data_IF_873857164015
#
_entry.id   IF_873857164015
#
_cell.length_a   1.000
_cell.length_b   1.000
_cell.length_c   1.000
_cell.angle_alpha   90.00
_cell.angle_beta   90.00
_cell.angle_gamma   90.00
#
_symmetry.space_group_name_H-M   'P 1'
#
loop_
_entity.id
_entity.type
_entity.pdbx_description
1 polymer ?
#
# COMPACT_ATOMS: atom_id res chain seq x y z
N UNK A 1 -27.48 -46.70 -42.50
CA UNK A 1 -26.05 -47.16 -41.84
C UNK A 1 -25.58 -46.30 -42.95
N UNK A 2 -24.46 -45.40 -42.06
CA UNK A 2 -24.18 -43.84 -42.42
C UNK A 2 -22.81 -43.98 -42.80
N UNK A 3 -22.35 -43.41 -43.92
CA UNK A 3 -21.03 -43.03 -44.61
C UNK A 3 -20.37 -41.84 -44.24
N UNK A 4 -19.20 -42.08 -43.65
CA UNK A 4 -18.25 -41.05 -43.43
C UNK A 4 -18.34 -40.62 -44.86
N UNK A 5 -18.43 -38.90 -44.66
CA UNK A 5 -18.08 -37.80 -44.66
C UNK A 5 -17.08 -36.53 -44.39
N UNK A 6 -15.58 -37.12 -44.87
CA UNK A 6 -14.72 -35.46 -44.41
C UNK A 6 -15.12 -34.32 -45.22
N UNK A 7 -15.21 -33.05 -44.40
CA UNK A 7 -14.98 -32.20 -44.87
C UNK A 7 -14.11 -30.91 -44.03
N UNK A 8 -12.75 -31.01 -44.73
CA UNK A 8 -11.69 -29.98 -44.41
C UNK A 8 -12.54 -28.54 -44.57
N UNK A 9 -12.75 -27.33 -43.90
CA UNK A 9 -13.09 -26.58 -43.93
C UNK A 9 -11.78 -24.93 -43.56
N UNK A 10 -11.45 -24.85 -44.39
CA UNK A 10 -10.66 -23.72 -44.58
C UNK A 10 -10.88 -22.15 -43.98
N UNK A 11 -10.14 -21.70 -44.11
CA UNK A 11 -10.34 -19.72 -44.01
C UNK A 11 -11.34 -19.07 -42.81
N UNK A 12 -10.54 -18.09 -42.52
CA UNK A 12 -10.94 -17.48 -42.02
C UNK A 12 -12.08 -16.40 -41.99
N UNK A 13 -12.68 -15.54 -41.00
CA UNK A 13 -12.48 -13.98 -40.79
C UNK A 13 -13.58 -13.56 -39.86
N UNK A 14 -13.23 -12.80 -38.74
CA UNK A 14 -13.58 -12.00 -38.12
C UNK A 14 -15.25 -12.13 -37.15
N UNK A 15 -15.09 -11.91 -35.72
CA UNK A 15 -15.15 -10.77 -34.65
C UNK A 15 -15.68 -11.15 -33.90
N UNK A 16 -15.44 -10.10 -32.75
CA UNK A 16 -16.11 -10.14 -31.74
C UNK A 16 -16.17 -11.26 -29.92
N UNK A 17 -16.19 -10.23 -29.00
CA UNK A 17 -16.63 -10.96 -27.64
C UNK A 17 -16.08 -12.19 -26.86
N UNK A 18 -15.40 -11.83 -26.17
CA UNK A 18 -14.89 -12.16 -24.74
C UNK A 18 -15.85 -13.17 -24.30
N UNK A 19 -15.23 -14.77 -23.50
CA UNK A 19 -15.80 -15.28 -22.80
C UNK A 19 -15.28 -15.42 -20.94
N UNK A 20 -16.51 -15.50 -20.13
CA UNK A 20 -16.53 -15.25 -18.90
C UNK A 20 -15.40 -15.61 -18.09
N UNK A 21 -14.98 -15.05 -16.87
CA UNK A 21 -14.01 -15.34 -15.74
C UNK A 21 -14.68 -16.36 -15.06
N UNK A 22 -14.57 -17.44 -14.62
CA UNK A 22 -14.66 -18.69 -13.62
C UNK A 22 -14.89 -19.97 -14.34
N UNK A 23 -13.55 -20.55 -14.22
CA UNK A 23 -13.59 -22.09 -14.12
C UNK A 23 -12.08 -22.78 -14.34
N UNK A 24 -11.29 -22.28 -12.70
CA UNK A 24 -10.00 -22.76 -12.74
C UNK A 24 -10.18 -23.48 -11.41
N UNK A 25 -10.84 -23.97 -11.17
CA UNK A 25 -11.37 -25.20 -9.90
C UNK A 25 -11.22 -26.61 -10.95
N UNK A 26 -10.98 -27.72 -10.48
CA UNK A 26 -10.76 -28.90 -11.05
C UNK A 26 -10.04 -29.25 -12.21
N UNK A 27 -9.09 -29.29 -11.63
CA UNK A 27 -8.07 -30.07 -13.30
C UNK A 27 -6.68 -30.74 -12.00
N UNK A 28 -6.57 -31.37 -10.96
CA UNK A 28 -6.47 -32.92 -10.33
C UNK A 28 -7.36 -33.69 -10.14
N UNK A 29 -7.32 -33.80 -11.32
CA UNK A 29 -8.06 -35.87 -11.72
C UNK A 29 -7.01 -36.43 -12.26
N UNK A 30 -6.45 -37.57 -10.91
CA UNK A 30 -6.04 -38.49 -11.72
C UNK A 30 -5.10 -39.31 -12.82
N UNK A 31 -4.40 -38.84 -13.21
CA UNK A 31 -3.49 -39.45 -14.80
C UNK A 31 -3.69 -40.41 -14.28
N UNK A 32 -3.90 -41.72 -14.53
CA UNK A 32 -3.70 -43.05 -14.96
C UNK A 32 -2.39 -42.97 -15.40
N UNK A 33 -1.20 -43.22 -14.98
CA UNK A 33 -0.02 -43.39 -16.24
C UNK A 33 0.04 -44.34 -16.47
N UNK A 34 -0.25 -44.92 -17.68
CA UNK A 34 0.01 -45.79 -18.59
C UNK A 34 1.61 -45.98 -18.98
N UNK A 35 2.18 -47.41 -18.84
CA UNK A 35 3.54 -47.96 -18.68
C UNK A 35 3.96 -47.83 -20.38
N UNK A 36 4.50 -46.27 -20.67
CA UNK A 36 5.67 -45.90 -21.43
C UNK A 36 5.37 -45.04 -21.37
N UNK A 37 4.67 -43.68 -20.67
CA UNK A 37 4.56 -42.46 -20.98
C UNK A 37 6.16 -41.80 -20.23
N UNK A 38 7.40 -41.35 -20.58
CA UNK A 38 8.30 -40.74 -19.85
C UNK A 38 7.43 -39.33 -18.99
N UNK A 39 7.75 -39.56 -17.84
CA UNK A 39 7.36 -38.31 -16.77
C UNK A 39 7.83 -37.24 -17.45
N UNK A 40 6.87 -36.40 -18.19
CA UNK A 40 6.92 -35.03 -18.30
C UNK A 40 7.94 -34.81 -16.93
N UNK A 41 9.08 -34.14 -16.95
CA UNK A 41 9.64 -33.73 -16.25
C UNK A 41 9.04 -32.61 -14.90
N UNK A 42 9.07 -33.23 -13.24
CA UNK A 42 8.27 -32.33 -12.48
C UNK A 42 8.95 -30.98 -12.69
N UNK A 43 7.90 -29.68 -13.16
CA UNK A 43 8.81 -28.47 -13.40
C UNK A 43 9.93 -27.88 -12.20
N UNK A 44 10.91 -28.25 -12.48
CA UNK A 44 12.09 -27.66 -12.03
C UNK A 44 11.92 -25.98 -12.27
N UNK A 45 11.42 -25.56 -10.35
CA UNK A 45 11.55 -24.16 -10.05
C UNK A 45 13.11 -23.67 -9.87
N UNK A 46 14.04 -24.46 -9.97
CA UNK A 46 15.50 -24.20 -9.50
C UNK A 46 15.87 -22.69 -10.13
N UNK A 47 15.01 -22.02 -10.84
CA UNK A 47 15.20 -20.86 -11.62
C UNK A 47 14.66 -19.86 -10.93
N UNK A 48 13.51 -19.85 -10.08
CA UNK A 48 12.76 -19.01 -9.14
C UNK A 48 13.71 -18.25 -8.13
N UNK A 49 13.88 -16.70 -8.02
CA UNK A 49 14.80 -15.80 -7.86
C UNK A 49 14.54 -15.95 -5.99
N UNK A 50 13.81 -16.46 -5.55
CA UNK A 50 13.69 -16.10 -3.93
C UNK A 50 12.96 -17.77 -3.64
N UNK A 51 13.26 -18.77 -4.20
CA UNK A 51 13.16 -20.47 -4.51
C UNK A 51 13.46 -20.65 -2.34
N UNK A 52 12.51 -21.18 -1.86
CA UNK A 52 12.13 -21.37 -0.53
C UNK A 52 12.96 -20.23 0.59
N UNK A 53 13.03 -19.00 0.31
CA UNK A 53 13.10 -18.15 1.19
C UNK A 53 11.79 -17.72 2.27
N UNK A 54 11.99 -17.73 3.21
CA UNK A 54 11.05 -17.31 4.20
C UNK A 54 11.18 -15.92 4.89
N UNK A 55 10.26 -14.82 4.21
CA UNK A 55 10.28 -13.13 3.94
C UNK A 55 8.81 -12.66 4.81
N UNK A 56 9.30 -12.41 6.30
CA UNK A 56 8.02 -11.90 6.95
C UNK A 56 7.81 -10.27 6.09
N UNK A 57 6.42 -10.11 6.14
CA UNK A 57 5.89 -9.03 5.84
C UNK A 57 5.28 -8.20 6.67
N UNK A 58 5.29 -6.77 6.78
CA UNK A 58 4.27 -6.18 7.79
C UNK A 58 3.24 -5.37 7.24
N UNK A 59 3.48 -5.45 6.02
CA UNK A 59 2.60 -4.35 5.19
C UNK A 59 0.93 -4.32 5.76
N UNK A 60 0.19 -3.20 5.30
CA UNK A 60 -1.52 -3.17 6.08
C UNK A 60 -1.82 -4.73 4.74
N UNK A 61 -3.25 -4.34 5.02
CA UNK A 61 -4.48 -5.31 4.42
C UNK A 61 -4.31 -4.87 3.16
N UNK A 62 -4.25 -3.99 2.73
CA UNK A 62 -4.37 -3.82 1.31
C UNK A 62 -3.11 -3.40 0.06
N UNK A 63 -2.04 -3.76 0.83
CA UNK A 63 -0.86 -3.68 0.28
C UNK A 63 0.00 -5.46 0.15
N UNK A 64 -0.65 -6.17 1.24
CA UNK A 64 -0.03 -7.63 1.84
C UNK A 64 -0.38 -8.41 0.71
N UNK A 65 -1.93 -8.32 0.58
CA UNK A 65 -1.65 -9.61 -0.96
C UNK A 65 -1.20 -8.85 -1.81
N UNK A 66 -1.01 -8.18 -2.25
CA UNK A 66 -0.72 -7.82 -3.57
C UNK A 66 1.15 -8.35 -3.79
N UNK A 67 1.67 -7.78 -2.54
CA UNK A 67 3.25 -7.76 -2.30
C UNK A 67 3.38 -9.51 -2.18
N UNK A 68 2.31 -10.15 -1.50
CA UNK A 68 2.86 -11.75 -1.15
C UNK A 68 2.42 -12.32 -2.34
N UNK A 69 1.51 -12.48 -3.60
CA UNK A 69 1.43 -12.91 -4.49
C UNK A 69 2.95 -12.63 -5.57
N UNK A 70 3.41 -11.28 -5.43
CA UNK A 70 4.89 -11.25 -5.90
C UNK A 70 5.72 -12.01 -5.15
N UNK A 71 5.56 -12.02 -3.84
CA UNK A 71 7.11 -12.70 -3.20
C UNK A 71 6.59 -14.20 -3.94
N UNK A 72 5.38 -15.18 -3.70
CA UNK A 72 5.12 -16.42 -3.94
C UNK A 72 5.70 -16.57 -5.40
N UNK A 73 4.77 -15.48 -6.30
CA UNK A 73 5.54 -16.13 -8.02
C UNK A 73 7.21 -15.94 -8.21
N UNK A 74 7.61 -15.42 -6.96
CA UNK A 74 9.21 -15.24 -6.77
C UNK A 74 9.71 -16.00 -6.64
N UNK A 75 9.11 -17.04 -5.82
CA UNK A 75 9.08 -18.64 -5.30
C UNK A 75 9.55 -18.49 -4.02
N UNK A 76 9.32 -17.50 -2.85
CA UNK A 76 9.29 -17.14 -1.70
C UNK A 76 7.81 -18.14 -0.90
N UNK A 77 8.60 -17.84 0.53
CA UNK A 77 7.25 -18.49 1.23
C UNK A 77 7.19 -17.12 2.35
N UNK A 78 6.11 -16.05 1.94
CA UNK A 78 5.62 -14.61 3.12
C UNK A 78 4.70 -15.25 4.04
N UNK A 79 5.16 -14.49 5.27
CA UNK A 79 4.51 -14.97 6.22
C UNK A 79 3.88 -13.44 6.70
N UNK A 80 2.61 -13.10 6.76
CA UNK A 80 2.16 -11.89 7.07
C UNK A 80 1.73 -11.51 8.48
N UNK A 81 2.42 -10.37 9.06
CA UNK A 81 1.91 -9.67 10.41
C UNK A 81 1.23 -8.77 10.09
N UNK A 82 0.61 -8.31 10.37
CA UNK A 82 -0.14 -6.88 10.03
C UNK A 82 0.83 -5.92 11.29
N UNK A 83 2.16 -5.35 10.80
CA UNK A 83 2.27 -4.19 11.48
C UNK A 83 1.32 -3.21 11.70
N UNK A 84 0.82 -2.41 10.84
CA UNK A 84 -0.46 -1.29 10.64
C UNK A 84 -1.59 -1.98 10.17
N UNK A 85 -2.53 -1.49 11.07
CA UNK A 85 -3.84 -1.32 10.10
C UNK A 85 -4.37 0.29 9.95
N UNK A 86 -4.86 -0.07 8.77
CA UNK A 86 -5.73 1.81 8.23
C UNK A 86 -7.41 1.31 7.98
N UNK A 87 -7.99 1.97 9.12
CA UNK A 87 -9.72 2.23 9.22
C UNK A 87 -10.11 3.57 9.18
N UNK A 88 -11.39 3.39 8.56
CA UNK A 88 -12.23 4.59 9.31
C UNK A 88 -11.92 5.23 10.56
N UNK A 89 -12.26 6.56 11.05
CA UNK A 89 -12.76 6.76 12.13
C UNK A 89 -13.46 6.67 12.61
N UNK A 90 -13.51 6.22 14.13
CA UNK A 90 -14.54 5.53 14.86
C UNK A 90 -15.12 6.30 15.99
N UNK A 91 -13.47 7.14 16.29
CA UNK A 91 -14.26 8.49 17.70
C UNK A 91 -14.92 9.45 16.90
N UNK A 92 -15.83 9.75 17.52
CA UNK A 92 -16.85 10.83 17.33
C UNK A 92 -16.89 12.15 17.20
N UNK A 93 -15.77 12.52 17.90
CA UNK A 93 -14.94 14.46 18.18
C UNK A 93 -14.61 14.39 16.66
N UNK A 94 -13.47 12.99 16.31
CA UNK A 94 -12.77 13.10 14.85
C UNK A 94 -13.80 13.26 13.72
N UNK A 95 -14.75 12.23 13.99
CA UNK A 95 -15.57 12.36 12.90
C UNK A 95 -16.26 13.49 12.73
N UNK A 96 -17.30 13.99 13.66
CA UNK A 96 -17.60 15.64 13.48
C UNK A 96 -16.75 16.48 13.23
N UNK A 97 -15.63 16.52 13.62
CA UNK A 97 -14.47 17.14 12.82
C UNK A 97 -13.92 17.48 11.38
N UNK A 98 -14.36 16.18 11.04
CA UNK A 98 -14.08 15.67 9.34
C UNK A 98 -15.23 16.77 8.73
N UNK A 99 -16.64 16.09 9.74
CA UNK A 99 -18.09 16.07 8.96
C UNK A 99 -17.85 17.63 8.96
N UNK A 100 -17.39 18.98 9.81
CA UNK A 100 -17.20 20.16 9.93
C UNK A 100 -16.74 20.00 8.63
N UNK A 101 -15.51 20.00 8.53
CA UNK A 101 -14.51 20.47 7.07
C UNK A 101 -14.99 20.37 6.45
N UNK A 102 -15.98 19.20 6.15
CA UNK A 102 -16.17 18.51 4.74
C UNK A 102 -17.45 19.03 4.33
N UNK A 103 -18.68 19.72 5.01
CA UNK A 103 -19.42 20.49 4.87
C UNK A 103 -18.99 22.09 4.34
N UNK A 104 -18.19 22.54 4.69
CA UNK A 104 -17.73 24.02 4.30
C UNK A 104 -16.86 23.94 3.27
N UNK A 105 -16.54 23.20 2.04
CA UNK A 105 -15.35 22.93 1.04
C UNK A 105 -15.17 24.39 0.85
N UNK A 106 -16.37 25.06 0.34
CA UNK A 106 -16.21 26.67 -0.25
C UNK A 106 -15.41 27.50 0.90
N UNK A 107 -15.61 27.35 1.97
CA UNK A 107 -14.56 27.94 2.87
C UNK A 107 -12.67 27.97 2.56
N UNK A 108 -12.62 26.75 1.91
CA UNK A 108 -10.90 26.18 1.72
C UNK A 108 -10.66 26.44 0.10
N UNK A 109 -10.00 26.70 -0.50
CA UNK A 109 -9.27 27.14 -1.49
C UNK A 109 -8.56 25.83 -1.54
N UNK A 110 -7.99 25.51 -1.17
CA UNK A 110 -7.70 23.82 -1.76
C UNK A 110 -8.13 23.00 -0.81
N UNK A 111 -8.05 21.33 -1.31
CA UNK A 111 -8.25 19.85 -0.51
C UNK A 111 -6.76 19.46 -0.96
N UNK A 112 -5.65 19.29 0.47
CA UNK A 112 -4.41 18.55 -0.23
C UNK A 112 -4.14 17.36 0.35
N UNK A 113 -4.06 16.17 -0.43
CA UNK A 113 -4.17 14.69 -0.13
C UNK A 113 -2.46 14.64 0.32
N UNK A 114 -2.09 13.90 1.26
CA UNK A 114 -0.78 13.11 1.33
C UNK A 114 -0.83 11.94 1.46
N UNK A 115 -2.37 10.87 0.89
CA UNK A 115 -1.98 9.58 0.43
C UNK A 115 -3.30 9.21 -0.05
N UNK A 116 -3.52 8.34 -0.72
CA UNK A 116 -4.41 7.54 -1.07
C UNK A 116 -5.68 7.40 -0.68
N UNK A 117 -4.94 7.20 1.08
CA UNK A 117 -5.89 6.79 2.05
C UNK A 117 -6.71 7.77 2.52
N UNK A 118 -6.36 8.84 2.08
CA UNK A 118 -6.66 9.95 2.67
C UNK A 118 -7.65 10.74 1.44
N UNK A 119 -7.48 10.52 0.41
CA UNK A 119 -8.31 10.41 -0.51
C UNK A 119 -9.65 9.68 -0.66
N UNK A 120 -9.59 8.67 -0.10
CA UNK A 120 -10.38 7.42 -0.26
C UNK A 120 -11.40 7.57 0.97
N UNK A 121 -10.83 8.11 1.97
CA UNK A 121 -11.94 8.37 3.27
C UNK A 121 -12.32 9.83 3.22
N UNK A 122 -12.17 10.63 2.55
CA UNK A 122 -12.80 11.61 2.14
C UNK A 122 -13.97 11.40 1.49
N UNK A 123 -13.67 10.59 0.53
CA UNK A 123 -14.67 11.04 -0.70
C UNK A 123 -15.60 9.81 -0.13
N UNK A 124 -15.15 8.56 0.48
CA UNK A 124 -16.14 7.92 1.52
C UNK A 124 -16.84 8.43 2.23
N UNK A 125 -16.49 9.37 2.89
CA UNK A 125 -17.01 10.53 4.04
C UNK A 125 -17.98 11.12 3.55
N UNK A 126 -17.79 11.91 2.58
CA UNK A 126 -18.56 13.14 1.47
C UNK A 126 -19.80 11.72 1.00
N UNK A 127 -19.78 11.14 0.63
CA UNK A 127 -20.81 9.65 0.02
C UNK A 127 -21.91 9.56 1.18
N UNK A 128 -21.33 9.30 2.52
CA UNK A 128 -22.63 8.92 3.62
C UNK A 128 -22.86 10.61 3.73
N UNK A 129 -22.18 11.65 4.23
CA UNK A 129 -22.97 12.71 4.07
C UNK A 129 -23.95 13.29 3.19
N UNK A 130 -24.03 13.20 1.62
CA UNK A 130 -24.28 13.73 0.56
C UNK A 130 -25.57 12.39 0.12
N UNK A 131 -25.58 11.07 0.59
CA UNK A 131 -26.37 10.37 0.27
C UNK A 131 -26.15 9.27 -1.16
N UNK A 132 -24.74 9.25 -1.21
CA UNK A 132 -24.11 8.26 -2.35
C UNK A 132 -22.94 9.63 -3.11
N UNK A 133 -22.45 8.25 -3.85
CA UNK A 133 -20.83 8.92 -4.35
C UNK A 133 -21.48 10.02 -5.35
N UNK A 134 -22.65 9.82 -6.37
CA UNK A 134 -22.62 10.76 -7.47
C UNK A 134 -22.82 12.36 -6.67
N UNK A 135 -23.66 12.32 -5.32
CA UNK A 135 -23.86 13.34 -4.92
C UNK A 135 -22.55 13.81 -4.42
N UNK A 136 -21.66 13.32 -3.87
CA UNK A 136 -20.27 13.69 -2.76
C UNK A 136 -19.46 13.97 -4.34
N UNK A 137 -19.53 13.87 -5.18
CA UNK A 137 -18.82 14.54 -6.45
C UNK A 137 -19.45 15.67 -7.38
N UNK A 138 -21.03 15.50 -7.34
CA UNK A 138 -20.94 17.28 -7.59
C UNK A 138 -21.21 18.10 -6.28
N UNK A 139 -21.33 17.79 -4.48
CA UNK A 139 -20.91 18.72 -4.37
C UNK A 139 -19.51 19.29 -4.44
N UNK A 140 -18.45 18.57 -4.50
CA UNK A 140 -17.26 18.96 -4.57
C UNK A 140 -17.02 19.71 -5.50
N UNK A 141 -17.71 19.37 -6.69
CA UNK A 141 -17.41 20.37 -7.91
C UNK A 141 -18.09 21.60 -7.91
N UNK A 142 -19.12 21.39 -7.25
CA UNK A 142 -19.86 22.94 -7.08
C UNK A 142 -19.39 23.60 -5.72
N UNK A 143 -18.35 23.34 -4.77
CA UNK A 143 -18.02 24.18 -4.05
C UNK A 143 -16.39 24.57 -4.74
N UNK A 144 -16.38 24.58 -5.84
CA UNK A 144 -15.27 25.15 -6.35
C UNK A 144 -13.78 24.98 -5.96
N UNK A 145 -13.59 23.91 -4.89
CA UNK A 145 -12.39 23.30 -4.21
C UNK A 145 -11.59 23.04 -5.64
N UNK A 146 -9.79 23.82 -4.90
CA UNK A 146 -8.89 22.88 -6.02
C UNK A 146 -7.96 22.13 -5.20
N UNK A 147 -8.40 20.46 -5.92
CA UNK A 147 -7.89 19.07 -5.26
C UNK A 147 -6.41 18.91 -5.71
N UNK A 148 -5.51 18.71 -4.62
CA UNK A 148 -4.58 18.43 -4.63
C UNK A 148 -4.20 16.80 -4.31
N UNK A 149 -3.08 16.52 -5.31
CA UNK A 149 -2.63 14.74 -4.95
C UNK A 149 -1.32 14.48 -5.68
N UNK A 150 -0.81 13.65 -4.94
CA UNK A 150 0.51 13.16 -4.53
C UNK A 150 0.81 12.10 -6.14
N UNK A 151 1.04 12.57 -7.42
CA UNK A 151 0.81 11.36 -8.23
C UNK A 151 0.44 10.67 -8.68
N UNK A 152 0.63 9.14 -8.57
CA UNK A 152 -0.01 8.33 -8.99
C UNK A 152 -1.61 8.18 -7.93
N UNK A 153 -1.76 8.84 -6.83
CA UNK A 153 -2.63 8.86 -6.32
C UNK A 153 -4.10 9.50 -6.27
N UNK A 154 -3.79 10.69 -7.41
CA UNK A 154 -4.70 11.65 -8.06
C UNK A 154 -5.02 10.62 -9.15
N UNK A 155 -4.83 9.22 -9.54
CA UNK A 155 -5.41 8.43 -10.11
C UNK A 155 -7.31 7.76 -9.14
N UNK A 156 -7.10 8.14 -8.08
CA UNK A 156 -8.79 7.89 -7.64
C UNK A 156 -9.71 9.14 -7.32
N UNK A 157 -9.08 10.24 -7.43
CA UNK A 157 -9.89 10.99 -8.08
C UNK A 157 -10.49 11.77 -9.39
N UNK A 158 -9.23 10.77 -10.36
CA UNK A 158 -9.91 10.57 -11.47
C UNK A 158 -11.19 10.11 -11.81
N UNK A 159 -10.68 8.51 -11.37
CA UNK A 159 -11.67 7.51 -11.48
C UNK A 159 -13.66 8.19 -10.48
N UNK A 160 -13.22 8.96 -9.87
CA UNK A 160 -14.03 9.28 -8.76
C UNK A 160 -14.91 10.34 -10.41
N UNK A 161 -14.42 10.58 -11.64
CA UNK A 161 -14.80 11.70 -11.89
C UNK A 161 -14.36 13.36 -11.30
N UNK A 162 -13.32 13.19 -10.51
CA UNK A 162 -12.66 14.47 -9.86
C UNK A 162 -11.58 15.00 -10.91
N UNK A 163 -11.15 16.35 -11.59
CA UNK A 163 -10.11 17.02 -11.63
C UNK A 163 -8.94 16.95 -10.04
N UNK A 164 -7.81 16.83 -10.78
CA UNK A 164 -6.55 16.91 -9.86
C UNK A 164 -6.12 18.23 -10.62
N UNK A 165 -6.20 18.94 -9.61
CA UNK A 165 -5.89 20.74 -9.49
C UNK A 165 -4.14 20.96 -9.93
N UNK A 166 -3.64 20.49 -8.30
CA UNK A 166 -2.21 20.30 -8.44
C UNK A 166 -1.57 19.25 -7.94
N UNK A 167 -0.83 18.73 -9.04
CA UNK A 167 -0.15 17.72 -8.66
C UNK A 167 1.64 17.94 -9.10
N UNK A 168 2.33 17.31 -7.78
CA UNK A 168 3.65 17.80 -8.17
C UNK A 168 4.98 16.73 -8.91
N UNK A 169 5.61 17.69 -9.47
CA UNK A 169 6.63 16.99 -10.26
C UNK A 169 7.03 15.58 -8.95
N UNK A 170 7.72 16.25 -7.89
CA UNK A 170 8.23 15.23 -7.51
C UNK A 170 7.17 14.70 -6.11
N UNK A 171 6.53 13.49 -6.68
CA UNK A 171 5.08 12.52 -6.21
C UNK A 171 5.36 12.79 -4.51
N UNK A 172 5.54 13.32 -4.09
CA UNK A 172 6.06 13.69 -2.60
C UNK A 172 5.29 14.84 -1.73
N UNK A 173 4.83 14.72 -0.34
CA UNK A 173 4.54 15.94 0.29
C UNK A 173 5.55 17.12 0.56
N UNK A 174 6.60 17.22 0.30
CA UNK A 174 7.70 18.22 0.06
C UNK A 174 7.42 18.49 -1.61
N UNK A 175 7.56 17.72 -2.42
CA UNK A 175 7.06 18.13 -3.45
C UNK A 175 5.62 19.31 -3.94
N UNK A 176 5.00 19.00 -3.25
CA UNK A 176 3.64 19.11 -3.04
C UNK A 176 3.66 20.53 -2.58
N UNK A 177 4.20 21.05 -1.75
CA UNK A 177 4.36 22.31 -0.89
C UNK A 177 5.14 22.96 -1.74
N UNK A 178 6.18 22.69 -2.37
CA UNK A 178 6.77 23.26 -3.68
C UNK A 178 6.33 23.75 -4.08
N UNK A 179 5.29 22.43 -5.08
CA UNK A 179 5.00 23.11 -6.13
C UNK A 179 3.76 24.62 -6.14
N UNK A 180 2.79 24.41 -4.84
CA UNK A 180 1.91 25.35 -4.33
C UNK A 180 2.73 26.47 -4.24
N UNK A 181 3.82 26.84 -3.20
CA UNK A 181 4.50 28.03 -3.09
C UNK A 181 4.91 28.34 -4.81
N UNK A 182 5.84 27.66 -5.69
CA UNK A 182 6.20 27.87 -6.85
C UNK A 182 5.54 28.74 -7.54
N UNK A 183 4.04 27.88 -8.25
CA UNK A 183 2.85 28.36 -8.49
C UNK A 183 2.10 29.66 -7.86
N UNK A 184 2.61 30.10 -6.75
CA UNK A 184 1.70 31.13 -6.20
C UNK A 184 0.09 31.05 -5.56
N UNK A 185 0.28 29.75 -5.55
CA UNK A 185 -0.73 28.86 -5.10
C UNK A 185 -1.39 28.49 -3.75
N UNK A 186 0.20 28.49 -2.72
CA UNK A 186 0.25 28.61 -1.21
C UNK A 186 -0.35 30.31 -0.44
N UNK A 187 0.28 31.08 -1.07
CA UNK A 187 0.47 32.65 -0.16
C UNK A 187 -1.73 32.68 0.41
N UNK A 188 -1.66 33.07 1.33
CA UNK A 188 -2.90 33.49 1.36
C UNK A 188 -3.91 32.28 1.43
N UNK A 189 -3.42 31.28 0.64
CA UNK A 189 -4.43 30.16 0.58
C UNK A 189 -5.17 29.32 1.83
N UNK A 190 -6.09 29.22 2.11
CA UNK A 190 -6.90 28.19 3.11
C UNK A 190 -6.52 27.09 2.83
N UNK A 191 -5.90 26.11 3.31
CA UNK A 191 -5.78 24.56 2.79
C UNK A 191 -6.34 23.64 3.68
N UNK A 192 -7.17 22.97 3.32
CA UNK A 192 -7.74 21.53 3.84
C UNK A 192 -7.05 20.32 3.70
N UNK A 193 -6.21 19.85 4.99
CA UNK A 193 -5.04 19.08 4.64
C UNK A 193 -5.76 17.25 5.35
N UNK A 194 -6.38 16.51 5.21
CA UNK A 194 -6.55 15.46 5.33
C UNK A 194 -5.97 14.62 5.57
N UNK A 195 -5.57 13.82 7.06
CA UNK A 195 -4.46 13.23 7.11
C UNK A 195 -4.93 12.13 8.41
N UNK A 196 -4.07 10.99 8.58
CA UNK A 196 -4.35 9.90 9.28
C UNK A 196 -4.12 10.43 10.87
N UNK A 197 -5.17 9.79 11.51
CA UNK A 197 -5.28 10.06 13.15
C UNK A 197 -4.14 8.77 13.31
N UNK A 198 -3.39 9.08 14.14
CA UNK A 198 -2.09 7.83 14.56
C UNK A 198 -2.60 6.98 15.79
N UNK A 199 -2.53 6.59 16.70
CA UNK A 199 -2.66 5.74 17.46
C UNK A 199 -2.40 4.63 18.19
N UNK A 200 -2.55 3.67 19.16
CA UNK A 200 -2.18 2.19 19.75
C UNK A 200 -0.79 2.17 20.23
N UNK A 201 -0.05 3.42 20.14
CA UNK A 201 1.31 3.28 20.68
C UNK A 201 2.07 3.57 19.14
N UNK A 202 1.66 3.77 18.12
CA UNK A 202 2.59 4.33 16.93
C UNK A 202 2.81 5.46 17.23
N UNK A 203 3.90 6.14 16.91
CA UNK A 203 4.32 7.59 16.86
C UNK A 203 4.30 8.07 15.13
N UNK A 204 3.61 9.15 15.34
CA UNK A 204 2.62 9.77 13.79
C UNK A 204 3.91 9.99 12.84
N UNK A 205 5.12 9.73 11.88
CA UNK A 205 6.01 10.04 11.15
C UNK A 205 5.87 11.60 10.33
N UNK A 206 7.37 11.82 10.95
CA UNK A 206 7.24 13.48 10.63
C UNK A 206 6.97 14.13 9.14
N UNK A 207 7.17 13.14 8.12
CA UNK A 207 5.79 13.60 7.02
C UNK A 207 4.85 14.24 7.01
N UNK A 208 3.87 13.82 8.06
CA UNK A 208 2.70 14.88 8.16
C UNK A 208 2.98 16.27 8.48
N UNK A 209 3.85 16.39 10.26
CA UNK A 209 4.13 17.45 10.34
C UNK A 209 4.67 18.25 9.80
N UNK A 210 5.70 18.06 9.48
CA UNK A 210 6.66 18.99 8.12
C UNK A 210 5.87 19.38 6.64
N UNK A 211 5.17 18.27 6.37
CA UNK A 211 4.23 18.84 5.33
C UNK A 211 2.86 20.25 5.67
N UNK A 212 2.62 20.27 6.65
CA UNK A 212 1.71 21.13 7.36
C UNK A 212 2.85 22.25 7.65
N UNK A 213 4.14 22.35 7.85
CA UNK A 213 5.17 23.12 8.29
C UNK A 213 5.55 24.20 7.06
N UNK A 214 5.39 23.11 6.05
CA UNK A 214 5.99 23.70 4.69
C UNK A 214 5.03 24.42 3.98
N UNK A 215 3.47 24.07 4.31
CA UNK A 215 2.93 24.83 3.49
C UNK A 215 2.00 26.29 4.46
N UNK A 216 2.88 26.03 5.45
CA UNK A 216 2.74 27.53 6.66
C UNK A 216 3.62 28.45 6.27
N UNK A 217 4.72 27.75 6.08
CA UNK A 217 6.15 28.42 5.38
C UNK A 217 6.22 29.18 3.89
N UNK A 218 5.32 28.55 3.34
CA UNK A 218 4.92 28.76 2.57
C UNK A 218 3.98 29.74 2.49
N UNK A 219 3.32 30.62 3.22
CA UNK A 219 2.00 31.81 3.63
C UNK A 219 0.47 30.65 3.35
N UNK A 220 0.86 29.44 3.31
CA UNK A 220 -1.09 28.99 3.65
C UNK A 220 -1.27 28.82 4.75
N UNK A 221 -2.32 28.96 5.13
CA UNK A 221 -3.44 28.39 6.29
C UNK A 221 -3.78 27.19 6.16
N UNK A 222 -3.04 26.30 6.31
CA UNK A 222 -3.13 24.99 6.56
C UNK A 222 -3.59 24.48 7.64
N UNK A 223 -4.54 23.59 7.29
CA UNK A 223 -6.32 23.14 8.25
C UNK A 223 -5.92 22.01 8.18
N UNK A 224 -5.41 21.03 9.52
CA UNK A 224 -5.17 19.36 9.50
C UNK A 224 -6.56 19.01 10.12
N UNK A 225 -7.32 17.86 9.59
CA UNK A 225 -8.12 17.50 9.80
C UNK A 225 -7.86 15.46 9.84
N UNK A 226 -8.27 14.92 10.77
CA UNK A 226 -7.82 13.56 10.97
C UNK A 226 -9.33 13.01 9.82
N UNK A 227 -8.85 12.26 8.80
CA UNK A 227 -9.99 11.78 7.71
C UNK A 227 -9.38 10.05 8.14
N UNK A 228 -8.77 9.40 8.40
CA UNK A 228 -9.16 7.97 8.80
C UNK A 228 -7.98 7.49 9.90
N UNK A 229 -8.09 6.64 10.55
CA UNK A 229 -6.87 5.86 11.38
C UNK A 229 -6.15 4.93 10.87
N UNK A 230 -4.86 5.20 11.50
CA UNK A 230 -3.24 4.22 11.67
C UNK A 230 -3.47 3.80 12.82
N UNK A 231 -3.68 2.61 12.69
CA UNK A 231 -3.48 1.97 14.26
C UNK A 231 -2.24 0.70 14.06
N UNK A 232 -1.93 -0.15 15.11
CA UNK A 232 -1.36 -1.13 14.71
C UNK A 232 -2.20 -2.55 15.05
N UNK A 233 -1.71 -3.26 13.81
CA UNK A 233 -2.31 -4.06 12.49
C UNK A 233 -2.80 -5.41 13.67
N UNK A 234 -2.51 -6.04 14.46
CA UNK A 234 -3.51 -7.18 15.67
C UNK A 234 -3.52 -6.07 16.96
N UNK A 235 -4.80 -6.70 17.55
CA UNK A 235 -5.07 -6.06 18.74
C UNK A 235 -3.87 -6.36 19.96
N UNK A 236 -3.58 -7.31 19.92
CA UNK A 236 -2.09 -7.71 20.72
C UNK A 236 -1.03 -8.54 20.50
N UNK A 237 0.34 -8.72 21.02
CA UNK A 237 1.18 -9.32 20.85
C UNK A 237 0.53 -10.80 20.53
N UNK A 238 -0.11 -10.83 21.56
CA UNK A 238 -0.32 -13.13 21.57
C UNK A 238 -1.46 -13.35 20.23
N UNK A 239 -1.50 -12.69 19.48
CA UNK A 239 -1.99 -12.66 18.33
C UNK A 239 -0.83 -13.44 17.31
N UNK A 240 0.15 -12.74 17.29
CA UNK A 240 1.18 -13.45 16.36
C UNK A 240 2.35 -14.23 17.17
N UNK A 241 2.20 -14.53 18.35
CA UNK A 241 3.22 -14.87 19.51
C UNK A 241 3.76 -16.16 18.54
N UNK A 242 3.27 -16.90 17.79
CA UNK A 242 4.30 -18.24 17.12
C UNK A 242 5.29 -17.29 15.77
N UNK A 243 4.90 -16.53 15.67
CA UNK A 243 5.97 -15.56 14.40
C UNK A 243 6.61 -14.83 15.11
N UNK A 244 6.65 -14.47 16.17
CA UNK A 244 7.57 -13.74 17.16
C UNK A 244 8.89 -14.77 17.58
N UNK A 245 7.88 -16.12 18.10
CA UNK A 245 8.87 -17.27 18.29
C UNK A 245 9.79 -17.63 17.02
N UNK A 246 9.36 -17.52 15.77
CA UNK A 246 9.91 -17.93 14.66
C UNK A 246 10.91 -17.45 14.14
N UNK A 247 11.27 -15.69 14.45
CA UNK A 247 11.93 -14.81 14.32
C UNK A 247 12.71 -14.82 15.49
N UNK A 248 12.66 -15.35 16.69
CA UNK A 248 13.76 -15.58 17.63
C UNK A 248 14.71 -16.66 17.12
N UNK A 249 14.05 -17.57 16.42
CA UNK A 249 14.67 -18.77 16.52
C UNK A 249 15.17 -19.04 15.18
N UNK A 250 15.46 -17.55 14.50
CA UNK A 250 16.17 -17.28 13.11
C UNK A 250 15.46 -17.57 11.78
N UNK A 251 13.91 -18.08 11.87
CA UNK A 251 13.35 -18.90 10.49
C UNK A 251 13.24 -17.74 9.29
N UNK A 252 13.67 -16.56 9.91
CA UNK A 252 13.08 -15.57 8.35
C UNK A 252 14.23 -15.42 7.25
N UNK A 253 14.21 -15.48 6.66
CA UNK A 253 15.97 -15.21 5.95
C UNK A 253 15.76 -13.29 5.18
N UNK A 254 14.28 -12.99 5.46
CA UNK A 254 14.22 -11.40 4.98
C UNK A 254 12.97 -10.26 6.39
N UNK A 255 13.18 -9.84 6.45
CA UNK A 255 11.61 -8.56 6.53
C UNK A 255 11.68 -7.29 5.49
N UNK A 256 10.25 -7.52 5.05
CA UNK A 256 9.96 -6.05 3.87
C UNK A 256 9.08 -5.65 4.46
N UNK A 257 9.25 -4.13 4.47
CA UNK A 257 8.63 -2.97 4.84
C UNK A 257 8.05 -2.26 3.78
N UNK A 258 7.00 -1.74 3.54
CA UNK A 258 6.60 -0.59 2.81
C UNK A 258 6.59 0.44 2.88
N UNK A 259 6.51 0.67 4.72
CA UNK A 259 6.64 2.08 5.07
C UNK A 259 6.91 1.78 6.45
N UNK A 260 7.32 3.09 6.92
CA UNK A 260 8.37 3.45 8.56
C UNK A 260 7.39 2.79 9.53
N UNK A 261 5.87 3.48 9.47
CA UNK A 261 5.07 2.16 10.52
C UNK A 261 4.61 1.12 10.49
N UNK A 262 5.35 0.55 9.64
CA UNK A 262 5.28 -0.93 10.01
C UNK A 262 6.34 -1.68 11.02
N UNK A 263 7.60 -0.98 10.86
CA UNK A 263 8.74 -1.09 11.68
C UNK A 263 8.44 -1.32 13.06
N UNK A 264 7.53 0.26 13.23
CA UNK A 264 6.92 0.21 14.61
C UNK A 264 5.91 -0.47 15.17
N UNK A 265 4.94 -1.32 14.36
CA UNK A 265 4.10 -2.06 14.77
C UNK A 265 4.93 -3.42 14.67
N UNK A 266 5.55 -3.76 13.75
CA UNK A 266 6.54 -4.99 13.85
C UNK A 266 6.87 -4.95 15.35
N UNK A 267 7.84 -3.76 16.18
CA UNK A 267 8.43 -3.55 17.43
C UNK A 267 6.92 -3.75 18.15
N UNK A 268 6.35 -3.22 18.42
CA UNK A 268 5.04 -3.76 19.05
C UNK A 268 4.43 -4.78 19.56
N UNK A 269 4.34 -5.69 18.44
CA UNK A 269 4.00 -6.86 17.91
C UNK A 269 4.97 -8.12 18.37
N UNK A 270 6.18 -7.69 18.48
CA UNK A 270 7.19 -8.56 18.75
C UNK A 270 7.86 -9.01 19.63
N UNK A 271 7.96 -8.17 20.72
CA UNK A 271 8.28 -8.03 22.07
C UNK A 271 9.50 -6.91 22.46
N UNK A 272 9.53 -5.87 21.18
CA UNK A 272 9.80 -4.72 21.38
C UNK A 272 11.10 -4.34 20.48
N UNK A 273 11.51 -3.52 20.15
CA UNK A 273 12.81 -3.31 19.49
C UNK A 273 14.04 -3.82 19.62
N UNK A 274 14.85 -4.12 21.24
CA UNK A 274 15.76 -5.07 21.46
C UNK A 274 15.44 -6.37 20.84
N UNK A 275 14.43 -7.09 21.40
CA UNK A 275 13.96 -8.13 21.06
C UNK A 275 14.11 -8.32 19.36
N UNK A 276 13.33 -7.64 18.52
CA UNK A 276 13.77 -7.69 17.30
C UNK A 276 14.76 -7.37 16.41
N UNK A 277 15.52 -6.67 17.01
CA UNK A 277 17.11 -5.66 16.87
C UNK A 277 18.03 -7.36 17.09
N UNK A 278 17.73 -8.05 18.09
CA UNK A 278 18.86 -8.81 18.60
C UNK A 278 18.63 -10.19 17.69
N UNK A 279 17.46 -10.52 17.45
CA UNK A 279 17.15 -11.54 16.79
C UNK A 279 18.08 -11.24 15.15
N UNK A 280 17.62 -10.08 14.86
CA UNK A 280 18.05 -9.68 13.45
C UNK A 280 19.81 -10.02 13.07
N UNK A 281 19.98 -8.95 13.90
CA UNK A 281 21.25 -9.52 14.11
C UNK A 281 22.23 -10.67 14.61
N UNK A 282 21.49 -11.70 15.32
CA UNK A 282 21.85 -12.64 15.52
C UNK A 282 21.83 -13.60 14.04
N UNK A 283 21.14 -13.58 14.08
CA UNK A 283 20.71 -14.79 12.65
C UNK A 283 20.65 -13.85 11.04
N UNK A 284 21.28 -12.57 10.99
CA UNK A 284 21.66 -11.97 9.91
C UNK A 284 20.22 -11.62 9.18
N UNK A 285 19.24 -11.98 9.74
CA UNK A 285 18.40 -11.60 8.48
C UNK A 285 17.96 -10.41 7.75
N UNK A 286 17.74 -10.30 6.77
CA UNK A 286 17.85 -9.05 5.60
C UNK A 286 16.66 -8.21 6.06
N UNK A 287 17.61 -6.71 6.15
CA UNK A 287 15.84 -5.75 6.07
C UNK A 287 16.00 -5.36 4.87
N UNK A 288 14.69 -5.23 4.19
CA UNK A 288 14.17 -4.41 3.00
C UNK A 288 12.95 -3.67 3.20
N UNK A 289 13.38 -2.51 2.11
CA UNK A 289 12.16 -1.47 2.20
C UNK A 289 12.14 -1.03 1.16
N UNK A 290 10.77 -0.66 0.40
CA UNK A 290 9.83 -0.17 -0.41
C UNK A 290 10.99 1.37 -1.24
N UNK A 291 11.60 1.58 -0.54
CA UNK A 291 12.37 2.81 -0.85
C UNK A 291 13.33 3.44 0.14
N UNK A 292 14.07 4.61 -0.12
CA UNK A 292 14.74 5.16 1.10
C UNK A 292 14.28 5.70 2.38
N UNK A 293 13.07 6.77 2.22
CA UNK A 293 12.57 6.82 2.74
C UNK A 293 11.82 6.10 4.05
N UNK A 294 11.34 5.31 3.79
CA UNK A 294 11.35 3.78 4.37
C UNK A 294 12.40 2.79 5.03
N UNK A 295 13.47 2.82 4.06
CA UNK A 295 14.48 2.34 4.73
C UNK A 295 15.08 3.47 5.70
N UNK A 296 15.13 4.64 5.66
CA UNK A 296 15.72 5.58 6.76
C UNK A 296 14.72 5.48 8.08
N UNK A 297 13.35 5.72 7.87
CA UNK A 297 12.58 5.61 8.57
C UNK A 297 12.34 4.47 9.72
N UNK A 298 12.61 3.08 8.65
CA UNK A 298 12.35 1.66 9.46
C UNK A 298 13.67 1.38 10.07
N UNK A 299 14.76 2.38 10.16
CA UNK A 299 16.33 1.85 10.47
C UNK A 299 16.00 2.65 11.70
N UNK A 300 15.80 4.22 11.79
CA UNK A 300 15.82 4.58 12.83
C UNK A 300 14.70 4.17 14.23
N UNK A 301 13.74 3.30 13.74
CA UNK A 301 12.92 2.59 14.80
C UNK A 301 13.62 1.06 15.12
N UNK A 302 13.87 0.56 14.27
CA UNK A 302 14.78 -1.10 14.81
C UNK A 302 16.00 -0.56 15.54
N UNK A 303 16.63 0.86 15.11
CA UNK A 303 18.21 1.12 15.45
C UNK A 303 19.13 0.10 14.23
N UNK A 304 18.85 -0.08 13.77
CA UNK A 304 19.34 -1.20 12.23
C UNK A 304 20.02 -0.49 11.13
N UNK A 305 20.58 -0.67 9.94
CA UNK A 305 20.48 -0.44 8.57
C UNK A 305 19.52 -0.91 8.09
N UNK A 306 19.06 -0.61 7.11
CA UNK A 306 17.93 -1.25 5.92
C UNK A 306 18.47 -1.53 4.98
N UNK A 307 19.14 -2.04 4.88
CA UNK A 307 20.43 -2.04 3.48
C UNK A 307 20.13 -2.33 2.30
N UNK A 308 18.98 -3.28 1.82
CA UNK A 308 17.87 -3.40 0.70
C UNK A 308 17.47 -2.57 0.62
N UNK A 309 17.07 -1.75 0.08
CA UNK A 309 16.47 -0.80 -0.93
C UNK A 309 16.00 -0.83 -2.14
N UNK A 310 14.68 -1.33 -2.64
CA UNK A 310 14.19 -0.86 -3.87
C UNK A 310 14.57 0.11 -4.59
N UNK A 311 15.07 -0.05 -6.50
CA UNK A 311 15.37 1.08 -7.08
C UNK A 311 13.96 1.49 -8.00
N UNK A 312 13.17 0.68 -7.85
CA UNK A 312 11.62 1.33 -8.56
C UNK A 312 10.96 1.24 -7.32
N UNK A 313 9.69 2.08 -7.15
CA UNK A 313 9.18 2.49 -5.98
C UNK A 313 7.46 2.42 -6.58
N UNK A 314 7.14 2.68 -7.67
CA UNK A 314 6.15 2.61 -8.59
C UNK A 314 5.10 1.43 -8.03
N UNK A 315 6.08 0.25 -8.00
CA UNK A 315 5.52 -0.88 -7.27
C UNK A 315 5.86 -1.91 -6.70
N UNK A 316 5.38 -2.78 -5.69
CA UNK A 316 6.27 -3.71 -5.35
C UNK A 316 7.42 -4.78 -5.63
N UNK A 317 7.50 -4.76 -7.33
CA UNK A 317 8.39 -5.77 -7.86
C UNK A 317 9.86 -5.12 -7.97
N UNK A 318 9.67 -3.83 -7.47
CA UNK A 318 11.03 -3.28 -7.34
C UNK A 318 11.55 -3.94 -5.87
N UNK A 319 10.90 -3.95 -5.11
CA UNK A 319 11.12 -4.35 -4.16
C UNK A 319 11.47 -6.05 -3.89
N UNK A 320 10.77 -7.05 -4.28
CA UNK A 320 10.73 -8.20 -4.75
C UNK A 320 12.74 -8.24 -5.55
N UNK A 321 12.47 -7.56 -6.33
CA UNK A 321 14.04 -7.73 -7.14
C UNK A 321 14.96 -7.37 -6.43
N UNK A 322 15.10 -6.75 -5.55
CA UNK A 322 16.22 -6.05 -4.34
C UNK A 322 16.52 -7.09 -3.47
N UNK A 323 14.70 -7.65 -3.20
CA UNK A 323 15.34 -9.25 -2.23
C UNK A 323 15.89 -10.22 -2.87
N UNK A 324 15.48 -10.32 -4.36
CA UNK A 324 15.90 -11.10 -4.83
C UNK A 324 17.42 -11.00 -5.11
N UNK A 325 18.33 -9.87 -5.79
CA UNK A 325 19.55 -9.44 -5.52
C UNK A 325 20.47 -9.56 -4.10
N UNK A 326 19.24 -9.49 -3.24
CA UNK A 326 20.47 -9.91 -1.66
C UNK A 326 20.30 -11.39 -1.24
N UNK A 327 19.21 -11.99 -1.70
CA UNK A 327 19.01 -13.50 -0.87
C UNK A 327 19.42 -14.58 -2.24
N UNK A 328 19.80 -14.10 -3.39
CA UNK A 328 20.65 -14.99 -3.98
C UNK A 328 22.11 -15.63 -3.56
#
# INVERSE_FOLDING_TARGET
>A
MQASLHRRCTSNSCSLSSPPKRACRTLCRAAVVAPGSQCDALATFDHLPLLNRRILITAPRQYASKLAALLVDAGARPTWVPGIAISRLSDHEQLQQLDNSLQQLESYSHLAFTSKNGILAVLERLAALHGGPEKAVQYVKQSGIKLCALGADGQVLREAGLQVHVSPVEASTKGLAAELAATGQAAGAHILCPVPHVAGGLVEPPVVPRFMDALTAAGAAAVRVPAYLTSVGLPSPECCAQEAALLQAGHFDAIAFSSTAEAQGLCLLMGGRQAVASAVQQHRTVLAAHGPYTAAGAGDVLGLAVPVVSRNFSSFDGLVAALADALH
#
